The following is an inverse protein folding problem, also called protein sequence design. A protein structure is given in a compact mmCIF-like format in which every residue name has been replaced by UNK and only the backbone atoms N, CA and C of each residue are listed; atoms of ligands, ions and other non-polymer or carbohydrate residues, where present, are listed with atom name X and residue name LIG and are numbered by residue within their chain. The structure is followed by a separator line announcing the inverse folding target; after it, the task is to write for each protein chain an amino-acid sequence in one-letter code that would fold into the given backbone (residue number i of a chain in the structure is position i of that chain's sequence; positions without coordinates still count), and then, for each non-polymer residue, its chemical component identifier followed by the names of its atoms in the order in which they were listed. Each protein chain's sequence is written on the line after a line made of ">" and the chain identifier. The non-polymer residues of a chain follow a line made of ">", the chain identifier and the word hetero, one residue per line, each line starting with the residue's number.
data_IF_256844893438
#
_entry.id   IF_256844893438
#
_cell.length_a   1.000
_cell.length_b   1.000
_cell.length_c   1.000
_cell.angle_alpha   90.00
_cell.angle_beta   90.00
_cell.angle_gamma   90.00
#
_symmetry.space_group_name_H-M   'P 1'
#
loop_
_entity.id
_entity.type
_entity.pdbx_description
1 polymer ?
#
# COMPACT_ATOMS: atom_id res chain seq x y z
N UNK A 1 2.76 -1.50 11.18
CA UNK A 1 2.28 0.19 10.56
C UNK A 1 3.37 1.45 11.28
N UNK A 2 4.21 2.15 10.99
CA UNK A 2 5.07 3.28 11.39
C UNK A 2 4.60 4.87 10.98
N UNK A 3 4.73 5.45 12.13
CA UNK A 3 4.65 6.97 11.60
C UNK A 3 5.77 7.40 11.95
N UNK A 4 6.70 7.92 10.41
CA UNK A 4 7.33 8.97 10.40
C UNK A 4 7.35 10.05 10.16
N UNK A 5 7.82 11.36 11.30
CA UNK A 5 7.29 12.78 11.17
C UNK A 5 8.75 13.35 10.29
N UNK A 6 8.81 14.24 9.33
CA UNK A 6 9.72 14.84 8.81
C UNK A 6 10.01 16.37 9.20
N UNK A 7 10.48 17.00 9.44
CA UNK A 7 10.87 18.45 9.25
C UNK A 7 11.60 19.26 7.77
N UNK A 8 11.32 19.15 7.07
CA UNK A 8 11.78 20.16 6.21
C UNK A 8 12.04 21.42 6.02
N UNK A 9 13.53 22.03 6.29
CA UNK A 9 14.24 23.36 6.61
C UNK A 9 14.63 24.13 5.29
N UNK A 10 14.09 24.96 4.58
CA UNK A 10 14.10 25.69 3.27
C UNK A 10 14.29 27.11 3.69
N UNK A 11 15.26 27.72 3.03
CA UNK A 11 15.42 29.10 3.06
C UNK A 11 14.14 30.22 3.36
N UNK A 12 12.66 29.71 2.66
CA UNK A 12 11.55 30.41 2.81
C UNK A 12 10.21 29.86 3.41
N UNK A 13 10.89 28.90 3.93
CA UNK A 13 10.03 27.93 4.88
C UNK A 13 10.24 27.17 5.67
N UNK A 14 9.64 26.45 6.59
CA UNK A 14 9.30 24.93 7.01
C UNK A 14 8.01 24.60 7.22
N UNK A 15 8.18 23.17 6.72
CA UNK A 15 6.97 22.34 6.85
C UNK A 15 7.33 20.92 7.67
N UNK A 16 6.43 20.74 7.98
CA UNK A 16 6.55 19.13 8.73
C UNK A 16 5.60 17.84 7.97
N UNK A 17 5.98 17.10 7.61
CA UNK A 17 5.27 15.91 6.66
C UNK A 17 5.46 14.38 7.93
N UNK A 18 4.04 13.88 7.99
CA UNK A 18 4.07 12.81 8.43
C UNK A 18 3.67 11.74 7.65
N UNK A 19 4.70 11.14 7.44
CA UNK A 19 4.57 9.61 6.51
C UNK A 19 3.78 8.72 7.44
N UNK A 20 2.76 8.44 6.80
CA UNK A 20 2.35 7.15 7.44
C UNK A 20 2.13 5.94 6.75
N UNK A 21 3.09 4.76 7.02
CA UNK A 21 3.49 4.24 6.18
C UNK A 21 3.13 2.47 6.43
N UNK A 22 2.14 1.86 6.11
CA UNK A 22 1.74 0.61 6.44
C UNK A 22 2.20 -0.56 5.14
N UNK A 23 2.71 -1.42 6.00
CA UNK A 23 3.24 -2.75 5.11
C UNK A 23 1.71 -3.86 5.80
N UNK A 24 1.16 -4.50 4.04
CA UNK A 24 0.11 -5.43 4.27
C UNK A 24 0.48 -6.77 3.80
N UNK A 25 0.19 -7.96 4.60
CA UNK A 25 -0.07 -9.21 3.65
C UNK A 25 -1.47 -9.33 2.54
N UNK A 26 -1.02 -10.51 1.81
CA UNK A 26 -1.98 -10.40 1.10
C UNK A 26 -3.32 -11.04 1.63
N UNK A 27 -3.71 -11.10 3.00
CA UNK A 27 -4.55 -11.55 3.45
C UNK A 27 -5.06 -10.10 4.32
N UNK A 28 -4.11 -9.50 5.13
CA UNK A 28 -4.04 -8.02 5.69
C UNK A 28 -5.04 -7.16 4.75
N UNK A 29 -4.31 -7.14 3.23
CA UNK A 29 -4.71 -6.18 2.22
C UNK A 29 -5.88 -6.67 2.25
N UNK A 30 -6.57 -8.26 1.72
CA UNK A 30 -8.17 -8.61 0.91
C UNK A 30 -9.12 -8.16 2.33
N UNK A 31 -8.89 -7.88 3.29
CA UNK A 31 -9.91 -7.52 5.06
C UNK A 31 -10.04 -5.98 4.37
N UNK A 32 -8.66 -5.50 4.52
CA UNK A 32 -9.02 -3.75 3.92
C UNK A 32 -10.23 -3.45 3.18
N UNK A 33 -9.58 -3.97 1.39
CA UNK A 33 -10.37 -3.77 0.46
C UNK A 33 -11.98 -4.30 0.73
N UNK A 34 -12.31 -5.70 1.64
CA UNK A 34 -13.42 -5.97 1.55
C UNK A 34 -14.43 -4.75 2.53
N UNK A 35 -13.91 -4.53 3.72
CA UNK A 35 -13.88 -3.52 4.59
C UNK A 35 -14.21 -2.87 3.97
N UNK A 36 -13.73 -1.96 2.95
CA UNK A 36 -13.85 -0.83 1.99
C UNK A 36 -14.88 -1.01 0.89
N UNK A 37 -15.28 -2.19 0.90
CA UNK A 37 -16.73 -2.30 -0.31
C UNK A 37 -16.43 -3.04 -1.43
N UNK A 38 -15.41 -3.35 -1.17
CA UNK A 38 -14.29 -4.08 -2.75
C UNK A 38 -13.92 -5.53 -2.75
N UNK A 39 -13.77 -6.33 -3.33
CA UNK A 39 -13.28 -7.74 -3.65
C UNK A 39 -11.95 -7.48 -4.64
N UNK A 40 -10.83 -8.16 -4.27
CA UNK A 40 -9.97 -8.43 -4.77
C UNK A 40 -9.69 -9.61 -5.17
N UNK A 41 -9.56 -9.89 -6.54
CA UNK A 41 -10.04 -11.16 -7.89
C UNK A 41 -8.49 -11.48 -7.88
N UNK A 42 -7.67 -11.19 -8.12
CA UNK A 42 -6.31 -11.47 -8.80
C UNK A 42 -5.00 -10.63 -8.00
N UNK A 43 -4.08 -11.80 -7.47
CA UNK A 43 -2.79 -10.64 -6.97
C UNK A 43 -1.54 -11.30 -7.85
N UNK A 44 -0.70 -10.15 -7.82
CA UNK A 44 0.89 -10.06 -8.49
C UNK A 44 1.86 -9.49 -8.25
N UNK A 45 3.14 -9.88 -8.48
CA UNK A 45 4.57 -9.60 -7.95
C UNK A 45 4.78 -8.13 -8.72
N UNK A 46 4.24 -7.40 -9.48
CA UNK A 46 4.16 -6.24 -10.44
C UNK A 46 2.84 -5.68 -10.75
N UNK A 47 2.76 -4.57 -11.73
CA UNK A 47 1.83 -4.24 -12.15
C UNK A 47 1.45 -4.32 -13.74
N UNK A 48 2.78 -5.28 -14.42
CA UNK A 48 2.83 -6.19 -15.15
C UNK A 48 2.18 -7.41 -15.64
N UNK A 49 1.62 -7.67 -14.35
CA UNK A 49 1.01 -8.97 -14.27
C UNK A 49 1.97 -10.56 -14.29
N UNK A 50 3.32 -9.94 -13.49
CA UNK A 50 3.90 -11.16 -13.03
C UNK A 50 3.12 -12.28 -11.53
N UNK A 51 3.07 -13.16 -11.91
CA UNK A 51 2.10 -13.49 -10.97
C UNK A 51 3.45 -13.78 -9.31
N UNK A 52 2.19 -13.77 -8.28
CA UNK A 52 2.50 -13.28 -6.81
C UNK A 52 3.68 -14.56 -6.23
N UNK A 53 4.19 -14.26 -5.86
CA UNK A 53 5.02 -15.20 -5.05
C UNK A 53 5.30 -14.76 -3.80
N UNK A 54 5.32 -15.75 -2.61
CA UNK A 54 5.25 -14.94 -0.70
C UNK A 54 7.11 -14.48 -0.66
N UNK A 55 7.51 -14.23 -1.52
CA UNK A 55 8.80 -13.36 -1.93
C UNK A 55 8.81 -12.54 -2.71
N UNK A 56 8.00 -12.04 -3.33
CA UNK A 56 7.74 -10.59 -3.58
C UNK A 56 7.50 -9.63 -2.96
N UNK A 57 8.68 -8.53 -3.45
CA UNK A 57 8.79 -7.13 -2.24
C UNK A 57 7.77 -6.51 -2.26
N UNK A 58 6.96 -6.53 -3.83
CA UNK A 58 5.42 -5.84 -3.87
C UNK A 58 4.12 -6.78 -4.33
N UNK A 59 3.23 -6.08 -3.96
CA UNK A 59 1.77 -6.85 -4.51
C UNK A 59 1.17 -5.79 -4.84
N UNK A 60 0.67 -6.14 -6.28
CA UNK A 60 -0.41 -5.59 -7.46
C UNK A 60 -1.63 -6.48 -7.15
N UNK A 61 -2.45 -5.64 -7.08
CA UNK A 61 -4.32 -6.31 -6.96
C UNK A 61 -4.99 -5.78 -7.96
N UNK A 62 -5.67 -6.73 -8.93
CA UNK A 62 -7.17 -6.22 -9.25
C UNK A 62 -8.24 -6.74 -8.49
N UNK A 63 -9.09 -5.37 -8.40
CA UNK A 63 -9.91 -5.37 -7.38
C UNK A 63 -11.61 -4.67 -7.81
N UNK A 64 -12.41 -5.55 -7.70
CA UNK A 64 -13.34 -4.62 -8.19
C UNK A 64 -14.63 -4.76 -6.93
N UNK A 65 -15.76 -3.53 -7.54
CA UNK A 65 -16.56 -2.99 -6.55
C UNK A 65 -17.92 -4.00 -7.28
N UNK A 66 -18.13 -5.04 -6.10
CA UNK A 66 -19.56 -6.13 -5.99
C UNK A 66 -20.11 -5.25 -7.43
#
# INVERSE_FOLDING_TARGET
>A
MILDKHTIIEESRTRTVYNWLQHFSCESLREEFEKSGFKIEEFYSDVSGTPYQTESMEIAVIARKP
#
